data_IF_379192867132
#
_entry.id   IF_379192867132
#
_cell.length_a   1.000
_cell.length_b   1.000
_cell.length_c   1.000
_cell.angle_alpha   90.00
_cell.angle_beta   90.00
_cell.angle_gamma   90.00
#
_symmetry.space_group_name_H-M   'P 1'
#
loop_
_entity.id
_entity.type
_entity.pdbx_description
1 polymer ?
#
# COMPACT_ATOMS: atom_id res chain seq x y z
N UNK A 1 -12.52 10.04 11.82
CA UNK A 1 -12.77 9.95 13.38
C UNK A 1 -11.52 9.69 14.14
N UNK A 2 -10.38 9.29 13.58
CA UNK A 2 -9.14 9.46 14.42
C UNK A 2 -8.38 10.80 14.70
N UNK A 3 -8.44 11.18 13.57
CA UNK A 3 -7.92 12.96 13.43
C UNK A 3 -8.98 13.96 14.66
N UNK A 4 -10.32 12.99 15.10
CA UNK A 4 -11.39 13.72 16.09
C UNK A 4 -10.79 13.22 17.46
N UNK A 5 -10.09 12.62 17.33
CA UNK A 5 -9.67 12.16 18.77
C UNK A 5 -10.86 10.41 19.40
N UNK A 6 -11.59 10.22 18.21
CA UNK A 6 -12.67 8.82 18.26
C UNK A 6 -11.82 7.26 18.50
N UNK A 7 -10.55 7.21 18.09
CA UNK A 7 -9.87 6.42 18.44
C UNK A 7 -8.54 6.11 17.79
N UNK A 8 -8.36 4.91 17.66
CA UNK A 8 -6.58 4.48 16.67
C UNK A 8 -7.39 3.82 15.38
N UNK A 9 -6.39 3.93 14.67
CA UNK A 9 -6.72 3.30 13.03
C UNK A 9 -5.28 2.50 12.66
N UNK A 10 -5.53 1.05 12.19
CA UNK A 10 -4.15 0.54 11.57
C UNK A 10 -3.97 0.55 10.33
N UNK A 11 -3.20 1.12 9.54
CA UNK A 11 -3.50 0.72 8.32
C UNK A 11 -2.49 1.07 7.46
N UNK A 12 -1.84 0.57 6.28
CA UNK A 12 -0.88 0.59 5.57
C UNK A 12 0.12 1.39 5.57
N UNK A 13 1.18 1.17 5.85
CA UNK A 13 2.22 2.14 5.85
C UNK A 13 2.55 3.42 4.52
N UNK A 14 2.12 2.34 3.42
CA UNK A 14 1.61 3.81 2.27
C UNK A 14 0.48 4.54 2.21
N UNK A 15 -0.55 3.75 2.54
CA UNK A 15 -1.36 4.72 3.16
C UNK A 15 -1.39 5.99 4.28
N UNK A 16 -0.41 5.66 5.42
CA UNK A 16 0.12 6.51 6.32
C UNK A 16 0.74 7.96 5.94
N UNK A 17 1.71 7.50 4.68
CA UNK A 17 2.65 8.01 4.10
C UNK A 17 1.46 9.36 3.74
N UNK A 18 0.65 8.86 2.58
CA UNK A 18 -0.03 9.44 1.64
C UNK A 18 -1.09 9.94 2.19
N UNK A 19 -1.52 10.09 3.53
CA UNK A 19 -2.41 10.82 4.13
C UNK A 19 -1.73 11.95 5.35
N UNK A 20 -0.27 11.63 5.94
CA UNK A 20 0.07 11.77 7.20
C UNK A 20 0.70 13.23 7.28
N UNK A 21 1.37 13.59 6.19
CA UNK A 21 1.44 14.83 5.80
C UNK A 21 0.21 16.14 6.62
N UNK A 22 -0.88 16.19 6.39
CA UNK A 22 -1.50 17.00 6.59
C UNK A 22 -1.80 17.34 7.96
N UNK A 23 -1.99 15.95 8.63
CA UNK A 23 -2.66 15.61 9.92
C UNK A 23 -2.19 15.57 11.28
N UNK A 24 -2.71 16.31 12.43
CA UNK A 24 -1.95 16.26 13.28
C UNK A 24 -2.15 14.41 14.25
N UNK A 25 -1.92 13.85 13.33
CA UNK A 25 -1.89 12.22 13.80
C UNK A 25 -0.09 11.79 14.21
N UNK A 26 0.07 10.91 14.98
CA UNK A 26 1.33 10.45 15.06
C UNK A 26 0.93 8.99 14.58
N UNK A 27 2.13 8.57 13.84
CA UNK A 27 1.75 7.37 12.77
C UNK A 27 2.71 6.87 13.52
N UNK A 28 2.61 5.46 14.14
CA UNK A 28 3.84 4.60 15.01
C UNK A 28 3.32 2.94 14.47
N UNK A 29 4.79 2.42 14.08
CA UNK A 29 5.07 1.53 13.63
C UNK A 29 4.66 0.12 14.66
N UNK A 30 4.26 -0.72 14.10
CA UNK A 30 4.05 -2.12 14.55
C UNK A 30 4.49 -3.05 15.12
N UNK A 31 5.35 -3.43 16.02
CA UNK A 31 6.15 -4.69 16.01
C UNK A 31 5.35 -6.00 16.39
N UNK A 32 4.92 -6.42 15.13
CA UNK A 32 3.85 -7.80 15.14
C UNK A 32 4.22 -8.17 14.18
N UNK A 33 4.16 -9.83 14.15
CA UNK A 33 4.26 -10.51 13.15
C UNK A 33 3.39 -10.68 11.78
N UNK A 34 2.48 -10.32 11.76
CA UNK A 34 1.23 -10.33 11.20
C UNK A 34 1.39 -8.99 10.31
N UNK A 35 1.94 -7.96 10.69
CA UNK A 35 2.10 -6.37 9.92
C UNK A 35 2.40 -6.39 8.75
N UNK A 36 3.18 -7.64 8.31
CA UNK A 36 3.58 -7.41 6.64
C UNK A 36 2.64 -8.05 6.01
N UNK A 37 1.96 -7.30 5.48
CA UNK A 37 0.62 -7.84 3.88
C UNK A 37 1.36 -7.83 2.47
N UNK A 38 1.25 -9.34 2.19
CA UNK A 38 1.81 -9.53 0.66
C UNK A 38 0.75 -8.70 -0.55
N UNK A 39 1.23 -7.65 -1.32
CA UNK A 39 0.41 -7.83 -2.62
C UNK A 39 0.93 -8.30 -3.05
N UNK A 40 -0.47 -9.01 -4.04
CA UNK A 40 -0.10 -9.97 -5.47
C UNK A 40 -1.16 -9.36 -6.43
N UNK A 41 -0.45 -9.59 -7.39
CA UNK A 41 -0.94 -9.40 -9.32
C UNK A 41 -1.23 -10.71 -9.55
N UNK A 42 -2.86 -10.82 -10.03
CA UNK A 42 -2.76 -11.75 -10.64
C UNK A 42 -3.13 -11.59 -12.52
N UNK A 43 -2.67 -12.41 -13.13
CA UNK A 43 -3.54 -12.87 -14.59
C UNK A 43 -3.23 -14.19 -14.74
N UNK A 44 -4.07 -14.86 -15.62
CA UNK A 44 -4.28 -16.06 -16.08
C UNK A 44 -3.42 -16.36 -16.78
N UNK A 45 -2.73 -15.57 -17.90
CA UNK A 45 -1.75 -15.99 -18.43
C UNK A 45 -1.01 -14.75 -19.05
N UNK A 46 0.11 -14.40 -18.88
CA UNK A 46 0.82 -13.03 -19.20
C UNK A 46 1.01 -12.76 -20.45
N UNK A 47 1.52 -13.88 -21.23
CA UNK A 47 2.19 -13.45 -22.69
C UNK A 47 0.48 -13.60 -23.68
N UNK A 48 -0.73 -14.27 -22.93
CA UNK A 48 -1.69 -13.54 -23.58
C UNK A 48 -2.48 -12.39 -23.63
N UNK A 49 -1.66 -11.67 -23.11
CA UNK A 49 -2.18 -9.66 -22.55
C UNK A 49 -1.42 -8.78 -23.62
N UNK A 50 -2.60 -7.75 -24.27
CA UNK A 50 -1.88 -7.11 -25.06
C UNK A 50 -0.90 -6.06 -24.47
N UNK A 51 -0.17 -5.58 -25.13
CA UNK A 51 1.12 -4.92 -25.01
C UNK A 51 1.07 -3.78 -23.68
N UNK A 52 0.23 -3.21 -23.77
CA UNK A 52 -0.02 -1.97 -22.75
C UNK A 52 -0.53 -2.34 -21.44
N UNK A 53 -0.99 -3.46 -21.50
CA UNK A 53 -1.11 -4.36 -19.95
C UNK A 53 0.19 -4.70 -19.69
N UNK A 54 1.22 -5.93 -20.16
CA UNK A 54 2.42 -6.04 -19.73
C UNK A 54 3.10 -4.54 -19.05
N UNK A 55 2.81 -3.55 -19.76
CA UNK A 55 3.97 -2.54 -20.03
C UNK A 55 3.43 -2.37 -18.48
N UNK A 56 2.12 -2.14 -18.21
CA UNK A 56 1.54 -1.61 -17.34
C UNK A 56 2.13 -2.79 -16.04
N UNK A 57 2.05 -3.85 -16.04
CA UNK A 57 1.85 -4.82 -15.06
C UNK A 57 3.74 -4.66 -14.50
N UNK A 58 4.65 -4.69 -15.46
CA UNK A 58 6.24 -4.12 -15.09
C UNK A 58 6.20 -2.90 -14.40
N UNK A 59 5.48 -1.39 -15.03
CA UNK A 59 5.02 -0.44 -13.91
C UNK A 59 4.65 -1.30 -12.39
N UNK A 60 3.92 -1.29 -12.58
CA UNK A 60 2.92 -1.91 -11.11
C UNK A 60 4.03 -2.47 -10.35
N UNK A 61 5.02 -3.07 -11.14
CA UNK A 61 5.61 -4.45 -10.09
C UNK A 61 7.22 -3.84 -9.50
N UNK A 62 7.66 -2.57 -9.80
CA UNK A 62 8.72 -1.79 -9.42
C UNK A 62 8.28 -1.68 -7.92
N UNK A 63 9.18 -2.25 -7.06
CA UNK A 63 9.08 -1.92 -5.56
C UNK A 63 9.08 -0.32 -5.55
N UNK A 64 7.93 0.15 -5.06
CA UNK A 64 7.55 2.01 -4.59
C UNK A 64 8.91 1.80 -3.56
N UNK A 65 9.67 2.05 -3.54
CA UNK A 65 10.79 2.40 -1.91
C UNK A 65 9.64 3.15 -0.95
N UNK A 66 9.95 2.80 0.01
CA UNK A 66 9.66 3.32 1.47
C UNK A 66 9.50 4.98 1.28
#
# INVERSE_FOLDING_TARGET
MVQAGVGIGVIPDSAARRYGADTKLRVVELDEPWVVRERKLLVRDIDALPGCARELIEQIQVPRAP
#
